data_IF_746235265169
#
_entry.id   IF_746235265169
#
_cell.length_a   1.000
_cell.length_b   1.000
_cell.length_c   1.000
_cell.angle_alpha   90.00
_cell.angle_beta   90.00
_cell.angle_gamma   90.00
#
_symmetry.space_group_name_H-M   'P 1'
#
loop_
_entity.id
_entity.type
_entity.pdbx_description
1 polymer ?
#
# COMPACT_ATOMS: atom_id res chain seq x y z
N UNK A 1 -55.09 -17.22 -20.33
CA UNK A 1 -55.25 -16.28 -20.68
C UNK A 1 -55.57 -15.24 -19.83
N UNK A 2 -54.74 -14.28 -20.22
CA UNK A 2 -55.06 -12.32 -20.14
C UNK A 2 -53.19 -11.79 -19.66
N UNK A 3 -53.09 -11.06 -20.68
CA UNK A 3 -52.43 -10.48 -20.63
C UNK A 3 -52.17 -8.64 -20.28
N UNK A 4 -50.94 -7.58 -20.83
CA UNK A 4 -50.95 -6.61 -20.53
C UNK A 4 -51.05 -5.70 -19.21
N UNK A 5 -50.23 -5.38 -18.38
CA UNK A 5 -49.39 -4.22 -19.58
C UNK A 5 -48.36 -3.33 -18.50
N UNK A 6 -47.45 -3.51 -19.59
CA UNK A 6 -45.50 -2.74 -18.94
C UNK A 6 -46.04 -0.95 -18.42
N UNK A 7 -45.66 -0.54 -17.68
CA UNK A 7 -45.15 0.60 -17.79
C UNK A 7 -43.83 0.70 -17.91
N UNK A 8 -43.46 1.57 -18.71
CA UNK A 8 -42.18 2.00 -19.03
C UNK A 8 -42.10 3.40 -18.17
N UNK A 9 -41.20 3.23 -17.29
CA UNK A 9 -40.29 5.12 -17.03
C UNK A 9 -38.94 4.92 -17.61
N UNK A 10 -38.86 5.94 -17.92
CA UNK A 10 -37.31 5.99 -19.05
C UNK A 10 -36.73 7.30 -18.13
N UNK A 11 -35.70 6.89 -17.32
CA UNK A 11 -34.64 8.24 -16.84
C UNK A 11 -33.86 8.49 -17.67
N UNK A 12 -34.53 9.71 -18.62
CA UNK A 12 -33.63 10.53 -19.61
C UNK A 12 -32.63 11.40 -18.19
N UNK A 13 -31.56 10.96 -18.39
CA UNK A 13 -30.21 12.21 -19.21
C UNK A 13 -30.16 13.23 -18.15
N UNK A 14 -29.18 12.80 -17.23
CA UNK A 14 -27.72 14.34 -16.72
C UNK A 14 -26.34 13.35 -17.08
N UNK A 15 -26.26 13.97 -18.40
CA UNK A 15 -24.98 13.67 -18.62
C UNK A 15 -24.25 15.24 -17.71
N UNK A 16 -23.61 14.11 -16.95
CA UNK A 16 -22.28 15.18 -15.66
C UNK A 16 -21.20 14.82 -17.23
N UNK A 17 -21.01 16.27 -17.35
CA UNK A 17 -19.77 16.79 -17.91
C UNK A 17 -18.08 15.89 -17.71
N UNK A 18 -18.26 15.30 -18.77
CA UNK A 18 -16.49 15.19 -18.74
C UNK A 18 -16.11 16.23 -18.95
N UNK A 19 -15.46 16.64 -18.03
CA UNK A 19 -14.00 17.67 -18.21
C UNK A 19 -13.17 16.41 -17.74
N UNK A 20 -12.51 15.37 -18.64
CA UNK A 20 -11.41 14.59 -17.93
C UNK A 20 -10.06 15.72 -18.44
N UNK A 21 -9.95 16.22 -17.47
CA UNK A 21 -8.39 16.37 -17.81
C UNK A 21 -8.27 15.28 -16.71
N UNK A 22 -7.49 14.27 -17.92
CA UNK A 22 -6.89 12.89 -17.41
C UNK A 22 -5.56 13.53 -17.08
N UNK A 23 -5.65 13.66 -15.32
CA UNK A 23 -4.15 13.85 -14.61
C UNK A 23 -3.29 12.28 -15.13
N UNK A 24 -2.58 12.56 -15.77
CA UNK A 24 -1.58 11.95 -16.65
C UNK A 24 -0.33 11.58 -15.37
N UNK A 25 -0.47 10.72 -14.38
CA UNK A 25 0.11 11.12 -13.12
C UNK A 25 1.99 10.77 -13.72
N UNK A 26 2.40 11.22 -13.13
CA UNK A 26 4.13 11.48 -13.83
C UNK A 26 5.06 10.00 -13.79
N UNK A 27 4.09 9.17 -12.63
CA UNK A 27 5.35 7.58 -12.58
C UNK A 27 4.98 6.87 -13.54
N UNK A 28 6.22 6.73 -14.63
CA UNK A 28 6.18 5.95 -15.54
C UNK A 28 6.86 4.55 -15.54
N UNK A 29 7.33 3.62 -16.50
CA UNK A 29 8.14 2.65 -15.96
C UNK A 29 9.65 3.32 -16.08
N UNK A 30 10.19 3.79 -16.33
CA UNK A 30 11.32 3.89 -16.27
C UNK A 30 11.78 5.01 -15.16
N UNK A 31 10.86 5.42 -14.14
CA UNK A 31 10.83 5.68 -12.97
C UNK A 31 10.97 4.48 -11.82
N UNK A 32 10.24 3.91 -11.95
CA UNK A 32 10.06 2.27 -11.38
C UNK A 32 11.26 1.87 -11.41
N UNK A 33 11.71 1.80 -12.67
CA UNK A 33 13.09 0.57 -12.65
C UNK A 33 13.97 1.46 -11.83
N UNK A 34 14.22 2.98 -12.05
CA UNK A 34 15.47 3.55 -11.54
C UNK A 34 15.43 3.53 -10.13
N UNK A 35 14.41 3.60 -9.31
CA UNK A 35 14.77 3.74 -8.14
C UNK A 35 13.91 2.27 -7.16
N UNK A 36 13.25 1.38 -7.72
CA UNK A 36 13.31 -0.11 -7.24
C UNK A 36 14.70 -0.62 -7.60
N UNK A 37 15.50 -0.53 -8.27
CA UNK A 37 16.73 -1.44 -8.28
C UNK A 37 17.43 -0.60 -6.98
N UNK A 38 17.37 0.53 -6.54
CA UNK A 38 18.06 1.37 -5.31
C UNK A 38 17.74 0.67 -4.03
N UNK A 39 16.90 0.22 -4.04
CA UNK A 39 15.72 -0.52 -2.61
C UNK A 39 17.09 -0.98 -1.86
N UNK A 40 17.27 -0.58 -0.63
CA UNK A 40 18.38 -1.52 0.02
C UNK A 40 17.76 -3.01 0.41
N UNK A 41 17.09 -3.55 -0.37
CA UNK A 41 16.84 -4.90 0.15
C UNK A 41 18.02 -5.66 1.32
N UNK A 42 17.60 -5.79 2.44
CA UNK A 42 18.52 -6.70 3.14
C UNK A 42 17.66 -7.72 3.48
N UNK A 43 18.53 -8.77 4.53
CA UNK A 43 18.44 -10.38 4.79
C UNK A 43 17.18 -10.49 5.59
N UNK A 44 16.89 -9.46 6.21
CA UNK A 44 15.64 -9.33 6.98
C UNK A 44 14.13 -9.65 6.30
N UNK A 45 14.43 -8.68 5.34
CA UNK A 45 12.75 -8.62 4.31
C UNK A 45 13.26 -9.97 3.11
N UNK A 46 14.14 -10.01 2.99
CA UNK A 46 13.75 -11.35 2.36
C UNK A 46 13.40 -12.64 3.11
N UNK A 47 14.37 -12.39 4.43
CA UNK A 47 13.49 -13.26 5.15
C UNK A 47 11.84 -13.43 5.53
N UNK A 48 11.72 -12.16 5.59
CA UNK A 48 10.43 -11.72 5.89
C UNK A 48 9.39 -12.40 4.68
N UNK A 49 9.43 -11.45 3.38
CA UNK A 49 8.76 -12.25 2.26
C UNK A 49 9.35 -13.38 1.47
N UNK A 50 10.14 -13.74 2.25
CA UNK A 50 10.63 -15.55 1.88
C UNK A 50 9.80 -16.75 2.96
N UNK A 51 10.66 -16.66 3.98
CA UNK A 51 10.05 -17.32 5.04
C UNK A 51 8.72 -17.48 6.04
N UNK A 52 9.03 -16.52 6.93
CA UNK A 52 8.21 -15.42 7.53
C UNK A 52 6.35 -15.59 6.49
N UNK A 53 6.31 -15.12 5.44
CA UNK A 53 5.32 -14.97 4.28
C UNK A 53 5.26 -16.48 3.87
N UNK A 54 5.71 -17.92 3.59
CA UNK A 54 5.06 -18.68 3.63
C UNK A 54 4.38 -19.15 4.43
N UNK A 55 5.33 -19.55 5.78
CA UNK A 55 4.54 -19.86 7.10
C UNK A 55 3.48 -19.19 7.52
N UNK A 56 3.07 -17.74 7.68
CA UNK A 56 1.69 -16.89 7.40
C UNK A 56 0.27 -17.29 6.50
N UNK A 57 1.24 -17.36 5.46
CA UNK A 57 0.48 -18.03 4.34
C UNK A 57 0.05 -19.18 4.50
N UNK A 58 0.57 -20.08 4.84
CA UNK A 58 0.35 -21.47 5.01
C UNK A 58 -0.77 -21.48 6.93
N UNK A 59 -0.92 -21.41 7.16
CA UNK A 59 -1.61 -21.58 8.81
C UNK A 59 -2.53 -20.53 8.56
N UNK A 60 -2.72 -19.46 7.66
CA UNK A 60 -3.91 -18.61 7.35
C UNK A 60 -3.98 -17.37 8.31
N UNK A 61 -2.87 -17.02 9.50
CA UNK A 61 -2.63 -16.31 10.30
C UNK A 61 -1.13 -16.25 10.55
N UNK A 62 -0.70 -15.10 11.77
CA UNK A 62 0.48 -14.89 12.42
C UNK A 62 0.73 -15.04 13.58
N UNK A 63 1.93 -15.94 14.18
CA UNK A 63 2.29 -16.54 15.21
C UNK A 63 3.07 -15.02 15.69
N UNK A 64 3.26 -15.27 16.78
CA UNK A 64 4.31 -14.01 17.73
C UNK A 64 5.24 -13.51 17.22
N UNK A 65 6.40 -14.50 16.90
CA UNK A 65 7.63 -14.31 16.60
C UNK A 65 6.95 -13.72 14.84
N UNK A 66 6.29 -14.35 13.85
CA UNK A 66 5.97 -13.42 12.79
C UNK A 66 5.49 -12.25 12.62
N UNK A 67 4.53 -11.95 13.39
CA UNK A 67 4.01 -10.90 13.62
C UNK A 67 5.32 -9.55 14.53
N UNK A 68 5.96 -9.92 15.17
CA UNK A 68 6.47 -8.97 15.87
C UNK A 68 7.80 -8.85 14.90
N UNK A 69 7.77 -10.11 13.55
CA UNK A 69 9.48 -9.39 12.66
C UNK A 69 8.98 -8.51 12.17
N UNK A 70 7.34 -8.67 10.91
CA UNK A 70 7.19 -7.98 9.94
C UNK A 70 6.65 -7.11 10.96
N UNK A 71 5.65 -6.75 11.89
CA UNK A 71 5.95 -5.02 12.92
C UNK A 71 7.21 -4.34 13.04
N UNK A 72 8.36 -4.74 13.14
CA UNK A 72 9.54 -4.74 13.47
C UNK A 72 10.08 -3.91 12.43
N UNK A 73 10.08 -4.93 11.27
CA UNK A 73 10.71 -4.62 9.65
C UNK A 73 9.97 -3.01 9.25
N UNK A 74 8.47 -2.84 9.48
CA UNK A 74 7.81 -2.12 9.48
C UNK A 74 8.43 -0.58 10.21
N UNK A 75 8.33 -0.72 11.63
CA UNK A 75 9.28 -0.01 12.65
C UNK A 75 9.18 -0.57 13.70
N UNK A 76 10.18 -0.22 13.73
CA UNK A 76 10.89 -0.87 15.49
C UNK A 76 10.35 0.53 16.92
N UNK A 77 9.27 1.15 16.19
CA UNK A 77 9.01 2.56 17.42
C UNK A 77 7.63 1.41 18.07
N UNK A 78 6.90 1.28 17.53
CA UNK A 78 5.77 0.43 18.17
C UNK A 78 6.07 -0.48 18.95
N UNK A 79 7.30 -1.16 18.67
CA UNK A 79 7.61 -2.80 19.24
C UNK A 79 7.13 -2.94 21.34
N UNK A 80 6.91 -1.92 22.13
CA UNK A 80 6.24 -2.31 23.10
C UNK A 80 4.96 -2.13 23.36
N UNK A 81 4.08 -2.49 22.31
CA UNK A 81 3.02 -2.46 22.26
C UNK A 81 2.84 -3.46 21.48
N UNK A 82 3.02 -3.77 20.49
CA UNK A 82 3.00 -5.52 19.65
C UNK A 82 3.23 -6.08 20.64
N UNK A 83 4.48 -5.76 21.61
CA UNK A 83 4.62 -7.31 22.44
C UNK A 83 3.56 -7.45 23.43
N UNK A 84 2.94 -6.33 23.94
CA UNK A 84 1.67 -6.59 24.62
C UNK A 84 0.38 -6.76 24.44
N UNK A 85 0.14 -7.42 22.82
CA UNK A 85 -0.32 -8.57 22.32
C UNK A 85 -0.30 -9.97 22.59
N UNK A 86 -1.83 -10.80 23.01
CA UNK A 86 -2.09 -12.15 23.23
C UNK A 86 -1.37 -12.54 22.08
N UNK A 87 -1.12 -14.14 22.34
CA UNK A 87 -1.05 -14.98 21.28
C UNK A 87 -2.51 -15.15 20.87
N UNK A 88 -3.44 -15.05 21.20
CA UNK A 88 -4.84 -15.67 20.75
C UNK A 88 -5.05 -14.41 19.96
N UNK A 89 -5.27 -12.78 20.47
CA UNK A 89 -5.69 -11.69 19.99
C UNK A 89 -4.80 -11.50 18.76
N UNK A 90 -3.25 -12.13 18.63
CA UNK A 90 -2.83 -11.83 17.26
C UNK A 90 -3.15 -13.04 16.11
N UNK A 91 -3.08 -14.08 16.94
CA UNK A 91 -3.78 -15.43 15.75
C UNK A 91 -5.15 -15.17 15.49
N UNK A 92 -6.32 -14.70 16.11
CA UNK A 92 -7.76 -14.85 15.67
C UNK A 92 -7.74 -13.57 14.82
N UNK A 93 -7.25 -12.39 15.36
CA UNK A 93 -7.40 -10.83 14.60
C UNK A 93 -6.99 -10.86 13.10
N UNK A 94 -5.94 -11.38 13.07
CA UNK A 94 -5.08 -11.50 11.87
C UNK A 94 -5.12 -12.57 10.75
N UNK A 95 -6.43 -13.90 11.57
CA UNK A 95 -7.06 -14.96 10.69
C UNK A 95 -8.26 -14.23 10.28
N UNK A 96 -9.37 -13.40 11.29
CA UNK A 96 -10.47 -12.68 10.88
C UNK A 96 -9.73 -11.56 9.71
N UNK A 97 -9.17 -11.12 10.01
CA UNK A 97 -8.81 -9.64 9.16
C UNK A 97 -8.48 -10.75 7.66
N UNK A 98 -7.61 -11.57 7.36
CA UNK A 98 -7.08 -12.04 5.81
C UNK A 98 -8.30 -12.86 5.48
N UNK A 99 -8.95 -12.86 5.74
CA UNK A 99 -10.73 -13.70 4.92
C UNK A 99 -11.65 -12.72 4.80
N UNK A 100 -11.48 -11.56 5.76
CA UNK A 100 -12.54 -10.05 5.52
C UNK A 100 -12.38 -9.42 3.85
N UNK A 101 -13.08 -8.39 3.66
CA UNK A 101 -13.15 -7.60 2.69
C UNK A 101 -11.37 -6.62 3.10
N UNK A 102 -11.34 -6.08 1.81
CA UNK A 102 -9.96 -5.21 1.70
C UNK A 102 -10.24 -3.67 3.17
N UNK A 103 -11.72 -3.49 2.62
CA UNK A 103 -12.32 -2.42 3.18
C UNK A 103 -12.18 -2.72 4.86
N UNK A 104 -11.99 -3.79 5.20
CA UNK A 104 -12.61 -4.43 6.71
C UNK A 104 -10.89 -5.11 7.38
N UNK A 105 -10.24 -5.70 6.90
CA UNK A 105 -8.78 -6.39 6.86
C UNK A 105 -8.31 -5.68 7.98
N UNK A 106 -7.92 -4.21 7.63
CA UNK A 106 -6.88 -2.96 8.12
C UNK A 106 -7.55 -2.67 9.29
N UNK A 107 -8.75 -2.73 9.48
CA UNK A 107 -9.14 -2.05 10.33
C UNK A 107 -9.66 -3.44 11.49
N UNK A 108 -9.59 -4.42 10.98
CA UNK A 108 -10.04 -5.42 12.49
C UNK A 108 -8.10 -5.45 12.78
N UNK A 109 -7.13 -6.05 11.62
CA UNK A 109 -5.80 -5.50 12.51
C UNK A 109 -5.65 -4.58 13.31
N UNK A 110 -6.42 -3.01 13.27
CA UNK A 110 -6.22 -2.17 13.94
C UNK A 110 -6.77 -1.83 15.41
N UNK A 111 -7.43 -3.37 16.06
CA UNK A 111 -7.62 -3.67 17.32
C UNK A 111 -6.79 -4.03 17.89
N UNK A 112 -4.91 -4.22 17.24
CA UNK A 112 -4.07 -5.14 17.82
C UNK A 112 -3.26 -3.85 18.34
N UNK A 113 -3.30 -3.86 19.56
CA UNK A 113 -1.76 -2.67 20.14
C UNK A 113 -0.40 -2.32 19.53
N UNK A 114 -0.31 -1.49 19.02
CA UNK A 114 0.74 -0.45 18.33
C UNK A 114 0.24 -0.81 17.24
N UNK A 115 -1.29 -1.66 16.24
CA UNK A 115 -1.23 -2.02 14.84
C UNK A 115 -2.27 -0.52 14.27
N UNK A 116 -1.58 0.73 13.74
CA UNK A 116 -2.36 1.84 13.33
C UNK A 116 -2.40 1.50 11.50
N UNK A 117 -3.31 1.72 10.93
CA UNK A 117 -3.35 1.62 9.51
C UNK A 117 -1.98 1.37 8.51
N UNK A 118 -0.69 1.87 8.83
CA UNK A 118 0.30 1.64 8.12
C UNK A 118 0.81 0.36 8.39
N UNK A 119 0.85 0.48 9.96
CA UNK A 119 1.36 -1.15 10.51
C UNK A 119 0.31 -2.30 9.94
N UNK A 120 -1.04 -1.98 9.73
CA UNK A 120 -2.05 -2.93 9.16
C UNK A 120 -1.73 -3.06 7.81
N UNK A 121 -1.44 -2.34 6.84
CA UNK A 121 -0.95 -2.30 5.65
C UNK A 121 0.17 -3.00 5.43
N UNK A 122 1.30 -2.96 6.08
CA UNK A 122 2.35 -3.75 6.31
C UNK A 122 2.25 -5.21 6.50
N UNK A 123 1.12 -5.68 7.48
CA UNK A 123 1.10 -7.08 7.92
C UNK A 123 0.34 -7.55 7.04
N UNK A 124 -0.55 -6.77 6.35
CA UNK A 124 -1.44 -7.39 4.62
C UNK A 124 -0.39 -7.43 3.63
N UNK A 125 0.61 -6.79 3.36
CA UNK A 125 1.64 -6.71 2.46
C UNK A 125 2.38 -8.46 2.65
N UNK A 126 3.27 -8.56 3.47
CA UNK A 126 3.71 -9.51 4.14
C UNK A 126 3.20 -10.87 3.81
N UNK A 127 2.20 -10.68 4.14
CA UNK A 127 1.29 -12.00 3.96
C UNK A 127 0.61 -12.17 2.28
N UNK A 128 0.08 -11.13 1.73
CA UNK A 128 -0.36 -11.31 0.40
C UNK A 128 0.69 -10.06 -0.39
N UNK A 129 1.79 -10.11 -0.42
CA UNK A 129 2.01 -8.76 -1.23
C UNK A 129 1.94 -8.84 -2.81
N UNK A 130 1.21 -9.63 -3.04
CA UNK A 130 0.30 -9.68 -5.10
C UNK A 130 -1.25 -8.81 -4.41
N UNK A 131 -1.42 -8.66 -3.22
CA UNK A 131 -3.03 -7.78 -3.00
C UNK A 131 -2.54 -6.73 -2.25
N UNK A 132 -1.81 -6.05 -1.64
CA UNK A 132 -1.32 -5.34 -0.63
C UNK A 132 -0.47 -4.73 -1.12
N UNK A 133 -0.36 -3.51 -0.66
CA UNK A 133 1.22 -2.88 -0.41
C UNK A 133 1.30 -1.88 0.78
N UNK A 134 1.99 -1.29 1.19
CA UNK A 134 2.61 -0.57 2.72
C UNK A 134 2.17 0.74 1.79
N UNK A 135 1.15 1.53 2.79
CA UNK A 135 0.84 2.88 3.31
C UNK A 135 1.89 3.45 4.10
N UNK A 136 2.33 4.19 3.45
CA UNK A 136 3.47 5.40 4.71
C UNK A 136 3.95 6.76 4.13
N UNK A 137 4.14 7.14 4.69
CA UNK A 137 4.67 8.75 4.53
C UNK A 137 5.58 8.96 3.14
N UNK A 138 6.67 8.50 3.09
CA UNK A 138 6.97 8.02 1.70
C UNK A 138 6.49 7.79 0.63
N UNK A 139 5.70 6.88 0.31
CA UNK A 139 5.21 6.53 -0.27
C UNK A 139 3.91 7.54 -1.17
N UNK A 140 3.13 8.44 0.10
CA UNK A 140 2.09 9.16 -0.02
C UNK A 140 3.27 10.86 -0.57
N UNK A 141 4.21 10.95 0.06
CA UNK A 141 5.27 11.49 -0.50
C UNK A 141 5.47 11.76 -1.81
N UNK A 142 5.94 10.74 -2.39
CA UNK A 142 6.21 10.58 -3.60
C UNK A 142 5.21 10.16 -4.25
N UNK A 143 3.84 10.34 -4.33
CA UNK A 143 2.42 9.93 -5.40
C UNK A 143 2.13 11.55 -5.14
N UNK A 144 2.50 12.62 -4.12
CA UNK A 144 1.74 13.71 -4.22
C UNK A 144 3.37 14.51 -5.02
N UNK A 145 4.25 14.26 -4.93
CA UNK A 145 5.46 15.20 -5.71
C UNK A 145 5.64 14.70 -7.42
N UNK A 146 4.94 13.59 -7.58
CA UNK A 146 4.34 13.01 -9.30
C UNK A 146 3.22 13.21 -9.43
N UNK A 147 2.23 14.07 -9.19
CA UNK A 147 0.65 14.76 -9.22
C UNK A 147 -0.38 13.36 -9.74
N UNK A 148 0.57 11.98 -8.72
CA UNK A 148 -0.49 10.93 -8.71
C UNK A 148 -1.61 11.10 -7.41
N UNK A 149 -1.25 12.01 -6.92
CA UNK A 149 -2.18 11.99 -5.33
C UNK A 149 -2.16 13.49 -5.18
N UNK A 150 -3.10 13.88 -4.45
CA UNK A 150 -3.73 15.47 -4.13
C UNK A 150 -3.33 15.50 -2.32
N UNK A 151 -3.54 16.84 -2.07
CA UNK A 151 -3.01 17.08 -0.77
C UNK A 151 -3.92 16.27 0.42
N UNK A 152 -5.03 15.71 -0.11
CA UNK A 152 -5.47 14.99 1.25
C UNK A 152 -5.16 13.98 1.61
N UNK A 153 -5.13 13.31 2.81
CA UNK A 153 -5.11 11.76 3.22
C UNK A 153 -5.69 10.91 2.40
N UNK A 154 -5.57 10.11 1.85
CA UNK A 154 -6.29 9.05 1.10
C UNK A 154 -6.72 7.94 2.29
N UNK A 155 -8.30 7.63 2.15
CA UNK A 155 -8.29 6.72 3.03
C UNK A 155 -7.23 5.05 2.00
N UNK A 156 -7.36 4.19 3.17
CA UNK A 156 -6.14 3.12 2.62
C UNK A 156 -6.79 2.21 1.26
N UNK A 157 -8.19 2.03 1.36
CA UNK A 157 -8.68 1.39 0.28
C UNK A 157 -8.76 2.72 -1.29
N UNK A 158 -8.83 3.63 -1.31
CA UNK A 158 -8.34 4.75 -2.12
C UNK A 158 -6.92 4.47 -2.37
N UNK A 159 -5.71 4.75 -1.37
CA UNK A 159 -4.49 4.34 -1.52
C UNK A 159 -4.22 2.95 -2.10
N UNK A 160 -4.64 1.96 -2.51
CA UNK A 160 -4.16 0.55 -2.64
C UNK A 160 -4.79 0.18 -4.32
N UNK A 161 -6.10 1.17 -4.57
CA UNK A 161 -6.37 1.32 -5.76
C UNK A 161 -6.04 1.93 -6.37
N UNK A 162 -5.29 3.37 -5.98
CA UNK A 162 -4.45 4.19 -6.44
C UNK A 162 -3.14 3.49 -7.23
N UNK A 163 -2.44 2.49 -6.38
CA UNK A 163 -1.22 1.71 -6.59
C UNK A 163 -1.51 0.90 -7.58
N UNK A 164 -2.29 -0.04 -7.40
CA UNK A 164 -2.90 -1.03 -8.17
C UNK A 164 -3.22 -0.30 -9.77
N UNK A 165 -3.45 0.95 -10.13
CA UNK A 165 -3.78 1.48 -11.22
C UNK A 165 -2.39 1.95 -11.63
N UNK A 166 -1.82 2.55 -10.52
CA UNK A 166 0.08 2.98 -11.30
C UNK A 166 0.51 1.68 -11.55
N UNK A 167 0.71 0.58 -10.76
CA UNK A 167 1.58 -1.16 -10.66
C UNK A 167 0.76 -1.27 -12.36
N UNK A 168 -0.54 -1.48 -12.82
CA UNK A 168 -0.99 -1.92 -13.85
C UNK A 168 -0.49 -0.71 -15.27
N UNK A 169 -0.69 0.09 -15.42
CA UNK A 169 -0.27 1.56 -16.25
C UNK A 169 0.98 1.17 -16.74
N UNK A 170 2.00 0.84 -15.56
CA UNK A 170 3.38 0.91 -15.63
C UNK A 170 3.90 -0.79 -15.82
N UNK A 171 2.77 -1.57 -15.91
CA UNK A 171 3.23 -3.01 -15.76
C UNK A 171 4.47 -3.74 -14.84
N UNK A 172 4.05 -3.60 -13.88
CA UNK A 172 5.01 -4.32 -12.46
C UNK A 172 4.07 -4.48 -11.10
N UNK A 173 4.58 -5.16 -10.62
CA UNK A 173 4.08 -5.63 -8.95
C UNK A 173 4.51 -4.58 -8.05
N UNK A 174 3.04 -4.21 -7.34
CA UNK A 174 3.13 -3.94 -5.94
C UNK A 174 3.72 -3.29 -4.94
N UNK A 175 5.00 -4.70 -5.37
CA UNK A 175 6.19 -4.34 -3.73
C UNK A 175 7.37 -3.69 -5.00
N UNK A 176 7.21 -4.26 -6.08
CA UNK A 176 8.08 -3.01 -7.29
C UNK A 176 8.02 -2.06 -7.30
N UNK A 177 6.54 -1.26 -7.31
CA UNK A 177 6.09 -0.07 -7.24
C UNK A 177 6.43 0.40 -5.57
N UNK A 178 6.07 -0.01 -4.67
CA UNK A 178 5.88 0.40 -3.62
C UNK A 178 7.79 0.73 -2.97
N UNK A 179 9.01 -0.53 -3.06
CA UNK A 179 10.43 -0.09 -3.55
C UNK A 179 10.52 1.27 -4.36
N UNK A 180 9.95 1.17 -5.39
CA UNK A 180 10.39 2.74 -5.91
C UNK A 180 9.82 3.96 -5.70
N UNK A 181 8.97 4.19 -5.20
CA UNK A 181 7.91 5.34 -4.40
C UNK A 181 9.01 5.28 -3.17
N UNK A 182 9.34 4.60 -2.28
CA UNK A 182 9.83 4.43 -1.20
C UNK A 182 11.17 5.02 -1.19
N UNK A 183 12.21 4.35 -1.89
CA UNK A 183 13.54 4.71 -2.33
C UNK A 183 13.62 6.47 -3.29
N UNK A 184 12.90 6.84 -3.71
CA UNK A 184 12.57 8.45 -4.23
C UNK A 184 12.70 8.92 -3.42
N UNK A 185 11.19 8.84 -2.69
CA UNK A 185 11.27 10.07 -1.18
C UNK A 185 12.72 9.88 -0.04
N UNK A 186 13.27 8.72 0.02
CA UNK A 186 14.48 8.48 0.37
C UNK A 186 15.07 9.67 0.32
N UNK A 187 15.59 9.45 -1.03
CA UNK A 187 16.84 10.14 -1.82
C UNK A 187 16.87 11.41 -2.83
N UNK A 188 15.26 12.24 -2.53
CA UNK A 188 15.29 13.62 -3.16
C UNK A 188 15.97 14.21 -2.52
N UNK A 189 16.48 14.18 -1.26
CA UNK A 189 17.15 15.33 -1.14
C UNK A 189 18.65 15.18 -1.33
N UNK A 190 19.34 14.16 -2.08
CA UNK A 190 21.06 13.61 -2.00
C UNK A 190 21.29 13.83 -3.50
N UNK A 191 20.45 13.84 -4.45
CA UNK A 191 20.61 14.56 -5.88
C UNK A 191 21.63 15.68 -5.65
N UNK A 192 22.76 15.57 -6.22
CA UNK A 192 23.90 16.84 -6.31
C UNK A 192 22.93 17.92 -6.97
N UNK A 193 23.03 19.10 -7.35
CA UNK A 193 22.63 20.28 -7.75
C UNK A 193 23.02 19.99 -9.53
N UNK A 194 22.49 19.95 -11.03
CA UNK A 194 23.23 19.61 -11.93
C UNK A 194 24.26 20.84 -11.81
N UNK A 195 25.44 20.40 -12.59
CA UNK A 195 26.55 20.86 -12.26
C UNK A 195 26.82 22.20 -13.11
N UNK A 196 25.88 22.52 -13.89
CA UNK A 196 25.24 24.03 -14.04
C UNK A 196 24.90 25.13 -13.37
N UNK A 197 24.43 24.94 -11.57
CA UNK A 197 23.92 25.54 -11.31
C UNK A 197 25.28 26.68 -10.95
N UNK A 198 25.27 27.71 -11.15
CA UNK A 198 26.03 28.67 -11.03
C UNK A 198 26.75 29.54 -9.54
N UNK A 199 27.02 28.93 -8.56
CA UNK A 199 27.40 29.68 -7.54
C UNK A 199 27.52 30.99 -7.41
N UNK A 200 27.04 31.55 -7.78
CA UNK A 200 26.66 33.56 -7.44
C UNK A 200 25.68 34.23 -8.91
N UNK A 201 24.32 33.56 -8.44
CA UNK A 201 23.26 34.68 -9.17
C UNK A 201 22.69 35.16 -7.69
#
# INVERSE_FOLDING_TARGET
>A
MSALVASDTACEGRVVGDNGDEQVGQIDRDFVDRWAKRYPLGDAEVALFGEVRRGVAGRGHYERSDFLRAGTWKSARPKPYLEANSDEDIRDLTRLAFVASERLGYRILDLLSGVNVPMASALLTVWAPDRFTVIDYRALETLRAHEELGDEYPSYPDYLALCRGIAARVDCDLRTLDRALWTWSREKGTEEPPDDADPLA
#
